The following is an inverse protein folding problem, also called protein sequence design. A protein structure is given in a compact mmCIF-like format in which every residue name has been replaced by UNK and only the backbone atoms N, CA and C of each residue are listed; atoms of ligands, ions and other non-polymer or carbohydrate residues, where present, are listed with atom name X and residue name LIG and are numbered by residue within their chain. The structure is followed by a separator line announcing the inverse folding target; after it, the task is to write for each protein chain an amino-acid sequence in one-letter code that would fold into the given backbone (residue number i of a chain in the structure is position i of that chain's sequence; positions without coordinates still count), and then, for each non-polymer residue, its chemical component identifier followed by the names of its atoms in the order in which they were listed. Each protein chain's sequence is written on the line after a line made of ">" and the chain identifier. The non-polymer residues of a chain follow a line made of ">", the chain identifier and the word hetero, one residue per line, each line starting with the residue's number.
data_IF_640807698660
#
_entry.id   IF_640807698660
#
_cell.length_a   1.000
_cell.length_b   1.000
_cell.length_c   1.000
_cell.angle_alpha   90.00
_cell.angle_beta   90.00
_cell.angle_gamma   90.00
#
_symmetry.space_group_name_H-M   'P 1'
#
loop_
_entity.id
_entity.type
_entity.pdbx_description
1 polymer ?
#
# COMPACT_ATOMS: atom_id res chain seq x y z
N UNK A 1 17.12 -11.68 4.24
CA UNK A 1 17.50 -10.34 4.73
C UNK A 1 15.46 -9.64 4.38
N UNK A 2 15.38 -9.06 6.09
CA UNK A 2 14.36 -8.25 6.00
C UNK A 2 14.30 -6.90 5.33
N UNK A 3 13.45 -6.94 4.42
CA UNK A 3 12.81 -5.79 2.85
C UNK A 3 13.14 -4.15 4.11
N UNK A 4 13.34 -3.53 3.90
CA UNK A 4 13.23 -1.95 4.21
C UNK A 4 12.80 -0.75 3.59
N UNK A 5 12.62 0.31 3.87
CA UNK A 5 12.12 1.12 3.77
C UNK A 5 12.96 1.52 2.32
N UNK A 6 12.86 1.93 1.18
CA UNK A 6 13.87 2.76 -0.21
C UNK A 6 14.52 1.25 -0.81
N UNK A 7 14.50 0.02 0.16
CA UNK A 7 14.97 -1.14 -0.74
C UNK A 7 14.13 -1.31 -2.27
N UNK A 8 14.82 -1.95 -3.35
CA UNK A 8 13.64 -2.04 -4.42
C UNK A 8 12.85 -3.67 -3.88
N UNK A 9 11.42 -3.65 -4.27
CA UNK A 9 10.90 -4.52 -3.68
C UNK A 9 10.79 -5.85 -4.28
N UNK A 10 11.35 -7.28 -4.29
CA UNK A 10 11.92 -8.25 -4.95
C UNK A 10 10.86 -8.80 -5.94
N UNK A 11 11.24 -8.81 -6.99
CA UNK A 11 10.30 -9.43 -8.29
C UNK A 11 9.90 -10.49 -7.85
N UNK A 12 9.03 -11.34 -8.41
CA UNK A 12 8.39 -12.82 -8.66
C UNK A 12 7.57 -12.74 -9.45
N UNK A 13 7.57 -14.19 -10.08
CA UNK A 13 6.25 -14.86 -10.82
C UNK A 13 5.26 -15.79 -9.54
N UNK A 14 4.32 -15.36 -9.81
CA UNK A 14 2.91 -15.79 -8.88
C UNK A 14 1.50 -16.11 -9.72
N UNK A 15 1.20 -17.72 -9.85
CA UNK A 15 -0.12 -17.85 -9.94
C UNK A 15 -1.39 -16.58 -9.11
N UNK A 16 -2.10 -16.41 -9.66
CA UNK A 16 -2.91 -15.57 -9.27
C UNK A 16 -4.71 -15.88 -9.48
N UNK A 17 -5.99 -15.48 -8.90
CA UNK A 17 -7.27 -15.53 -9.34
C UNK A 17 -7.31 -14.69 -10.89
N UNK A 18 -6.55 -13.95 -11.29
CA UNK A 18 -6.44 -13.75 -12.45
C UNK A 18 -5.64 -13.90 -13.07
N UNK A 19 -5.14 -14.95 -13.59
CA UNK A 19 -3.79 -15.89 -14.01
C UNK A 19 -1.93 -15.58 -13.52
N UNK A 20 -1.04 -15.93 -14.55
CA UNK A 20 0.19 -15.88 -13.99
C UNK A 20 0.56 -14.26 -14.16
N UNK A 21 1.27 -13.70 -12.97
CA UNK A 21 1.93 -12.73 -12.80
C UNK A 21 3.57 -12.81 -12.86
N UNK A 22 4.59 -12.24 -13.59
CA UNK A 22 5.65 -11.21 -13.47
C UNK A 22 5.44 -9.66 -12.31
N UNK A 23 5.84 -9.79 -11.29
CA UNK A 23 5.29 -8.62 -10.25
C UNK A 23 5.84 -7.42 -10.93
N UNK A 24 7.02 -7.26 -11.14
CA UNK A 24 8.03 -5.68 -11.30
C UNK A 24 6.74 -5.55 -13.00
N UNK A 25 6.58 -6.42 -14.29
CA UNK A 25 6.43 -6.34 -15.37
C UNK A 25 4.19 -5.97 -15.28
N UNK A 26 4.04 -6.95 -14.35
CA UNK A 26 2.49 -6.56 -13.54
C UNK A 26 2.62 -4.84 -13.14
N UNK A 27 3.16 -4.79 -12.91
CA UNK A 27 3.04 -3.25 -11.70
C UNK A 27 3.27 -2.31 -12.96
N UNK A 28 4.16 -2.30 -13.92
CA UNK A 28 4.09 -1.03 -14.91
C UNK A 28 5.04 0.59 -14.14
N UNK A 29 3.99 0.91 -14.74
CA UNK A 29 4.57 2.68 -14.02
C UNK A 29 3.59 2.86 -12.66
N UNK A 30 2.99 1.89 -13.07
CA UNK A 30 1.82 2.40 -11.86
C UNK A 30 2.71 2.23 -9.81
N UNK A 31 2.05 3.04 -9.54
CA UNK A 31 2.49 2.34 -7.89
C UNK A 31 1.38 0.83 -7.50
N UNK A 32 1.74 0.40 -6.42
CA UNK A 32 1.30 -1.10 -6.06
C UNK A 32 1.18 -0.88 -4.63
N UNK A 33 -0.34 -1.68 -4.14
CA UNK A 33 0.04 -2.02 -3.29
C UNK A 33 -0.10 -3.87 -2.88
N UNK A 34 1.11 -4.26 -2.05
CA UNK A 34 1.22 -5.66 -2.06
C UNK A 34 0.56 -5.77 -0.41
N UNK A 35 -0.53 -6.67 -0.33
CA UNK A 35 -0.96 -7.12 1.20
C UNK A 35 -1.42 -8.73 1.23
N UNK A 36 -1.03 -9.15 2.23
CA UNK A 36 -1.43 -10.37 3.05
C UNK A 36 -2.01 -10.64 3.81
N UNK A 37 -3.15 -11.38 3.90
CA UNK A 37 -3.88 -11.82 5.20
C UNK A 37 -3.78 -13.27 5.33
N UNK A 38 -4.43 -13.76 6.34
CA UNK A 38 -3.39 -15.09 7.40
C UNK A 38 -4.43 -16.04 6.80
N UNK A 39 -5.88 -16.03 6.37
CA UNK A 39 -6.05 -17.48 5.75
C UNK A 39 -7.73 -17.08 4.91
N UNK A 40 -7.69 -17.81 3.88
CA UNK A 40 -9.33 -17.71 3.18
C UNK A 40 -10.34 -17.83 4.46
N UNK A 41 -11.58 -17.57 3.93
CA UNK A 41 -12.89 -18.51 4.87
C UNK A 41 -12.45 -17.50 6.33
N UNK A 42 -12.22 -16.50 6.79
CA UNK A 42 -12.18 -15.98 7.73
C UNK A 42 -12.80 -14.62 8.35
N UNK A 43 -13.29 -14.50 9.01
CA UNK A 43 -14.11 -13.30 9.40
C UNK A 43 -13.47 -11.63 8.59
N UNK A 44 -12.63 -12.10 9.76
CA UNK A 44 -11.67 -10.51 9.29
C UNK A 44 -11.53 -10.15 8.19
N UNK A 45 -10.68 -11.29 7.67
CA UNK A 45 -10.12 -11.22 6.33
C UNK A 45 -11.22 -10.99 4.54
N UNK A 46 -12.40 -11.63 5.62
CA UNK A 46 -13.54 -11.46 4.49
C UNK A 46 -13.99 -9.74 4.56
N UNK A 47 -14.08 -9.33 5.79
CA UNK A 47 -14.55 -7.94 5.70
C UNK A 47 -12.95 -6.56 4.98
N UNK A 48 -12.01 -7.57 4.98
CA UNK A 48 -10.59 -6.60 4.73
C UNK A 48 -11.18 -6.56 2.89
N UNK A 49 -11.38 -7.91 2.27
CA UNK A 49 -10.84 -8.31 0.75
C UNK A 49 -12.05 -7.41 0.49
N UNK A 50 -13.31 -7.70 0.93
CA UNK A 50 -14.64 -6.90 0.49
C UNK A 50 -14.34 -5.39 0.33
N UNK A 51 -13.76 -4.72 1.82
CA UNK A 51 -13.67 -3.23 1.87
C UNK A 51 -12.75 -2.68 0.78
N UNK A 52 -11.73 -3.47 0.61
CA UNK A 52 -10.19 -3.15 -0.66
C UNK A 52 -11.55 -2.97 -1.63
N UNK A 53 -12.18 -4.38 -2.23
CA UNK A 53 -12.85 -4.32 -3.52
C UNK A 53 -14.26 -3.22 -4.01
N UNK A 54 -14.66 -2.57 -2.31
CA UNK A 54 -15.21 -1.33 -2.54
C UNK A 54 -14.26 0.10 -2.67
N UNK A 55 -13.46 -0.28 -2.12
CA UNK A 55 -12.72 1.49 -2.36
C UNK A 55 -11.80 0.95 -3.71
N UNK A 56 -11.96 0.08 -4.62
CA UNK A 56 -10.58 -0.16 -5.73
C UNK A 56 -10.95 0.81 -5.77
N UNK A 57 -11.67 1.61 -6.73
CA UNK A 57 -11.87 2.70 -7.97
C UNK A 57 -11.07 3.80 -6.79
N UNK A 58 -10.51 4.07 -5.75
CA UNK A 58 -10.16 4.96 -5.38
C UNK A 58 -8.43 4.72 -5.30
N UNK A 59 -8.02 3.53 -5.01
CA UNK A 59 -6.68 2.88 -5.91
C UNK A 59 -6.77 3.86 -7.33
N UNK A 60 -7.61 3.04 -8.16
CA UNK A 60 -7.53 2.98 -9.63
C UNK A 60 -7.55 4.77 -9.84
N UNK A 61 -7.98 5.72 -9.20
CA UNK A 61 -7.33 7.11 -9.61
C UNK A 61 -6.54 7.70 -9.31
N UNK A 62 -5.58 7.10 -8.52
CA UNK A 62 -4.43 7.31 -7.80
C UNK A 62 -3.67 6.79 -8.37
N UNK A 63 -3.69 6.39 -9.44
CA UNK A 63 -2.84 4.97 -10.27
C UNK A 63 -2.24 4.12 -9.83
N UNK A 64 -2.97 3.14 -8.90
CA UNK A 64 -2.41 2.05 -8.10
C UNK A 64 -2.86 1.07 -8.30
N UNK A 65 -2.10 -0.18 -7.92
CA UNK A 65 -2.38 -1.34 -8.47
C UNK A 65 -2.76 -2.29 -6.81
N UNK A 66 -3.52 -3.28 -6.40
CA UNK A 66 -3.57 -3.46 -5.80
C UNK A 66 -3.85 -4.99 -5.57
N UNK A 67 -2.96 -5.77 -4.85
CA UNK A 67 -2.22 -7.42 -5.11
C UNK A 67 -2.79 -7.96 -3.73
N UNK A 68 -3.89 -8.88 -3.39
CA UNK A 68 -4.03 -9.61 -2.38
C UNK A 68 -3.32 -10.98 -2.14
N UNK A 69 -2.40 -11.35 -1.31
CA UNK A 69 -1.47 -12.73 -1.33
C UNK A 69 -1.93 -13.13 0.24
N UNK A 70 -2.45 -15.00 0.24
CA UNK A 70 -2.43 -15.30 1.19
C UNK A 70 -1.48 -16.44 1.05
N UNK A 71 -0.73 -17.92 2.05
CA UNK A 71 -0.24 -19.15 1.60
C UNK A 71 -1.42 -20.12 1.34
N UNK A 72 -2.95 -19.60 0.87
CA UNK A 72 -3.67 -20.57 0.60
C UNK A 72 -3.80 -20.49 -0.82
N UNK A 73 -4.43 -21.45 -1.42
CA UNK A 73 -4.31 -21.95 -2.96
C UNK A 73 -5.16 -20.85 -3.93
N UNK A 74 -4.95 -20.95 -5.04
CA UNK A 74 -5.69 -19.75 -6.59
C UNK A 74 -7.22 -20.55 -6.30
N UNK A 75 -7.32 -21.63 -6.22
CA UNK A 75 -8.70 -22.49 -6.05
C UNK A 75 -9.25 -21.86 -4.81
N UNK A 76 -8.68 -21.98 -3.74
CA UNK A 76 -9.12 -21.55 -2.88
C UNK A 76 -9.93 -19.94 -2.70
N UNK A 77 -9.22 -19.13 -3.03
CA UNK A 77 -9.48 -17.48 -3.44
C UNK A 77 -10.28 -17.63 -3.90
N UNK A 78 -10.59 -18.66 -5.11
CA UNK A 78 -11.54 -18.60 -5.79
C UNK A 78 -13.18 -18.57 -5.86
N UNK A 79 -13.18 -19.85 -5.15
CA UNK A 79 -14.07 -20.41 -4.37
C UNK A 79 -14.63 -19.41 -2.76
N UNK A 80 -13.91 -18.23 -2.76
CA UNK A 80 -14.39 -17.48 -1.05
C UNK A 80 -14.54 -16.49 -2.06
N UNK A 81 -14.32 -15.88 -2.98
CA UNK A 81 -14.74 -14.66 -3.51
C UNK A 81 -16.46 -14.58 -3.88
N UNK A 82 -17.00 -15.50 -3.62
CA UNK A 82 -18.30 -15.65 -3.83
C UNK A 82 -19.07 -15.06 -2.50
N UNK A 83 -18.32 -15.90 -1.47
CA UNK A 83 -19.04 -15.39 0.14
C UNK A 83 -18.25 -13.98 0.42
N UNK A 84 -17.39 -13.85 -0.48
CA UNK A 84 -17.24 -12.01 -0.20
C UNK A 84 -18.03 -11.23 -0.83
N UNK A 85 -18.61 -11.92 -2.11
CA UNK A 85 -19.03 -10.95 -2.25
C UNK A 85 -20.71 -11.24 -1.91
N UNK A 86 -21.40 -11.97 -1.82
CA UNK A 86 -22.51 -12.09 -0.90
C UNK A 86 -22.35 -11.20 0.21
N UNK A 87 -21.40 -11.37 1.35
CA UNK A 87 -21.20 -10.76 2.82
C UNK A 87 -21.24 -9.33 2.75
N UNK A 88 -20.01 -8.95 1.18
CA UNK A 88 -19.61 -7.69 1.23
C UNK A 88 -20.34 -6.76 0.53
N UNK A 89 -21.21 -7.22 0.14
CA UNK A 89 -21.83 -6.20 -1.39
C UNK A 89 -21.24 -5.93 -1.91
N UNK A 90 -19.91 -6.24 -2.37
CA UNK A 90 -18.48 -6.08 -4.08
C UNK A 90 -18.02 -7.46 -4.20
N UNK A 91 -18.18 -7.89 -5.34
CA UNK A 91 -17.07 -8.93 -6.07
C UNK A 91 -15.36 -8.09 -5.55
N UNK A 92 -14.85 -9.45 -5.43
CA UNK A 92 -13.13 -8.86 -5.21
C UNK A 92 -13.09 -8.85 -6.55
N UNK A 93 -12.57 -7.75 -7.08
CA UNK A 93 -12.05 -6.77 -8.46
C UNK A 93 -10.21 -6.71 -8.50
N UNK A 94 -9.61 -7.53 -8.28
CA UNK A 94 -8.19 -7.35 -7.68
C UNK A 94 -7.47 -9.13 -7.87
N UNK A 95 -6.46 -9.46 -8.32
CA UNK A 95 -5.97 -10.54 -7.96
C UNK A 95 -5.46 -10.58 -6.93
N UNK A 96 -5.72 -12.06 -6.51
CA UNK A 96 -5.62 -12.94 -5.32
C UNK A 96 -4.45 -13.47 -5.70
N UNK A 97 -3.09 -13.73 -4.70
CA UNK A 97 -2.10 -14.19 -5.20
C UNK A 97 -2.25 -15.84 -4.68
N UNK A 98 -1.84 -17.10 -4.65
CA UNK A 98 -2.18 -17.95 -3.76
C UNK A 98 -0.36 -18.68 -3.67
N UNK A 99 -0.23 -18.63 -2.66
CA UNK A 99 1.23 -19.13 -1.74
C UNK A 99 1.47 -20.43 -1.14
N UNK A 100 0.95 -21.24 -1.77
CA UNK A 100 0.89 -22.25 -0.75
C UNK A 100 2.57 -23.33 -0.44
N UNK A 101 3.56 -22.77 -1.64
CA UNK A 101 4.68 -23.26 -1.10
C UNK A 101 5.59 -21.77 -0.46
N UNK A 102 5.01 -20.88 0.11
CA UNK A 102 5.39 -19.73 0.98
C UNK A 102 6.20 -19.02 0.26
N UNK A 103 6.73 -19.11 -1.11
CA UNK A 103 7.90 -18.31 -1.54
C UNK A 103 7.56 -16.70 -1.93
N UNK A 104 6.39 -16.24 -2.28
CA UNK A 104 5.87 -15.00 -1.77
C UNK A 104 5.87 -14.53 -0.34
N UNK A 105 5.58 -14.65 0.22
CA UNK A 105 5.66 -14.86 2.04
C UNK A 105 6.97 -14.42 2.75
N UNK A 106 7.75 -15.78 2.27
CA UNK A 106 8.91 -15.83 2.85
C UNK A 106 9.76 -14.51 2.05
N UNK A 107 9.95 -14.48 0.83
CA UNK A 107 10.38 -13.01 0.17
C UNK A 107 10.14 -11.97 0.80
N UNK A 108 9.21 -11.44 0.93
CA UNK A 108 8.63 -10.36 1.59
C UNK A 108 8.15 -10.51 3.17
N UNK A 109 9.09 -11.50 3.40
CA UNK A 109 8.72 -11.41 5.53
C UNK A 109 7.31 -11.20 6.10
N UNK A 110 6.54 -12.03 5.12
CA UNK A 110 5.05 -12.03 5.80
C UNK A 110 4.55 -13.15 6.56
N UNK A 111 5.67 -13.99 7.10
CA UNK A 111 5.79 -14.49 8.08
C UNK A 111 5.94 -14.58 9.46
N UNK A 112 5.56 -14.30 10.33
CA UNK A 112 6.16 -13.99 11.51
C UNK A 112 6.17 -15.26 12.90
N UNK A 113 7.34 -16.35 12.67
CA UNK A 113 7.09 -17.42 13.44
C UNK A 113 6.76 -17.13 14.88
N UNK A 114 6.69 -15.78 15.56
CA UNK A 114 6.70 -15.46 16.74
C UNK A 114 4.93 -15.61 17.12
N UNK A 115 4.50 -15.04 15.68
CA UNK A 115 3.03 -14.30 15.81
C UNK A 115 2.42 -16.06 15.21
N UNK A 116 2.49 -16.68 14.19
CA UNK A 116 2.10 -17.58 13.64
C UNK A 116 3.61 -18.16 12.55
N UNK A 117 3.74 -19.69 12.60
CA UNK A 117 5.00 -20.40 12.04
C UNK A 117 4.58 -20.81 10.07
N UNK A 118 3.20 -20.68 10.21
CA UNK A 118 2.29 -21.29 8.81
C UNK A 118 1.94 -20.23 8.03
N UNK A 119 1.28 -19.18 8.54
CA UNK A 119 0.10 -17.96 8.15
C UNK A 119 0.80 -16.97 8.04
N UNK A 120 0.88 -15.98 7.10
CA UNK A 120 1.13 -14.88 6.62
C UNK A 120 0.06 -13.82 8.11
N UNK A 121 0.88 -13.05 8.23
CA UNK A 121 0.38 -11.58 8.86
C UNK A 121 -0.35 -10.63 8.07
N UNK A 122 -0.85 -9.97 8.87
CA UNK A 122 -1.57 -8.47 7.77
C UNK A 122 -0.34 -7.40 7.78
N UNK A 123 0.57 -8.02 6.57
CA UNK A 123 1.55 -6.99 5.76
C UNK A 123 0.92 -6.04 4.90
N UNK A 124 1.06 -5.08 4.44
CA UNK A 124 1.29 -4.27 3.09
C UNK A 124 2.39 -3.37 2.85
N UNK A 125 2.75 -3.20 1.81
CA UNK A 125 3.57 -2.90 1.08
C UNK A 125 3.01 -1.68 0.21
N UNK A 126 3.24 -0.52 0.60
CA UNK A 126 3.45 0.14 -0.74
C UNK A 126 4.56 0.26 -1.63
N UNK A 127 4.28 0.11 -2.96
CA UNK A 127 5.95 0.13 -3.74
C UNK A 127 5.61 1.53 -4.75
N UNK A 128 6.33 2.43 -5.34
CA UNK A 128 6.58 3.46 -5.89
C UNK A 128 7.04 2.82 -7.32
N UNK A 129 6.44 3.78 -8.58
CA UNK A 129 6.61 3.09 -9.75
C UNK A 129 8.47 3.06 -10.29
N UNK A 130 9.15 3.28 -9.36
CA UNK A 130 10.43 2.99 -8.92
C UNK A 130 11.08 1.72 -8.15
N UNK A 131 10.03 0.93 -8.43
CA UNK A 131 10.12 -0.82 -7.76
C UNK A 131 10.63 -0.53 -6.14
N UNK A 132 10.74 0.87 -5.44
CA UNK A 132 10.74 0.86 -4.14
C UNK A 132 9.98 0.60 -2.98
N UNK A 133 10.17 0.25 -1.87
CA UNK A 133 9.42 0.17 -0.91
C UNK A 133 9.63 1.39 -0.45
N UNK A 134 7.97 2.07 -0.27
CA UNK A 134 7.90 3.42 0.48
C UNK A 134 7.20 3.18 1.38
N UNK A 135 6.84 1.87 1.63
CA UNK A 135 5.85 2.03 3.43
C UNK A 135 5.72 0.60 3.49
N UNK A 136 5.83 0.67 4.47
CA UNK A 136 5.40 -1.12 5.31
C UNK A 136 4.54 -1.01 6.97
N UNK A 137 3.43 -1.67 6.63
CA UNK A 137 2.49 -1.82 7.82
C UNK A 137 2.18 -3.40 8.03
N UNK A 138 2.26 -3.67 9.19
CA UNK A 138 2.05 -4.83 10.09
C UNK A 138 0.84 -5.07 11.21
N UNK A 139 0.12 -5.89 10.86
CA UNK A 139 -1.01 -5.75 11.65
C UNK A 139 -0.93 -7.22 12.05
N UNK A 140 -1.65 -7.54 13.72
CA UNK A 140 -1.68 -8.87 13.82
C UNK A 140 -3.11 -9.36 13.39
N UNK A 141 -3.02 -10.89 13.40
CA UNK A 141 -4.24 -11.70 12.72
C UNK A 141 -5.40 -11.54 13.60
N UNK A 142 -5.42 -10.47 15.03
CA UNK A 142 -6.61 -10.23 15.46
C UNK A 142 -7.05 -9.22 14.66
N UNK A 143 -6.24 -8.09 14.40
CA UNK A 143 -7.11 -6.79 13.82
C UNK A 143 -7.21 -6.35 12.36
N UNK A 144 -8.46 -5.93 12.23
CA UNK A 144 -8.45 -5.68 10.96
C UNK A 144 -7.97 -4.29 10.53
N UNK A 145 -7.52 -3.88 9.13
CA UNK A 145 -6.76 -2.52 9.01
C UNK A 145 -7.71 -1.39 8.67
N UNK A 146 -6.87 -0.17 8.91
CA UNK A 146 -7.54 1.09 8.23
C UNK A 146 -6.94 1.14 6.96
N UNK A 147 -7.89 0.58 5.55
CA UNK A 147 -7.57 0.96 4.50
C UNK A 147 -7.72 2.60 4.03
N UNK A 148 -8.26 3.32 4.84
CA UNK A 148 -8.13 4.56 4.76
C UNK A 148 -6.86 5.38 4.76
N UNK A 149 -6.51 5.04 6.15
CA UNK A 149 -4.87 5.34 6.12
C UNK A 149 -4.08 4.77 4.79
N UNK A 150 -3.92 3.34 4.34
CA UNK A 150 -3.45 3.51 3.17
C UNK A 150 -3.34 4.44 2.17
N UNK A 151 -4.54 4.54 1.48
CA UNK A 151 -4.95 5.72 0.86
C UNK A 151 -4.36 6.90 1.32
N UNK A 152 -4.59 7.54 2.44
CA UNK A 152 -4.16 8.72 3.21
C UNK A 152 -2.01 8.92 2.68
N UNK A 153 -1.93 7.81 3.04
CA UNK A 153 -0.73 7.78 3.06
C UNK A 153 -0.05 7.68 1.23
N UNK A 154 -0.69 7.09 0.84
CA UNK A 154 -0.20 7.28 -0.93
C UNK A 154 -0.35 8.36 -1.27
N UNK A 155 -1.96 9.33 -0.88
CA UNK A 155 -1.95 10.76 -1.51
C UNK A 155 -0.51 11.59 -0.67
N UNK A 156 -0.22 11.35 0.50
CA UNK A 156 1.53 11.73 0.95
C UNK A 156 2.48 11.61 -0.04
N UNK A 157 2.84 10.57 0.01
CA UNK A 157 3.66 9.83 -0.98
C UNK A 157 3.40 9.92 -2.23
N UNK A 158 2.73 10.38 -3.15
CA UNK A 158 2.66 10.86 -4.29
C UNK A 158 2.77 12.44 -4.29
N UNK A 159 2.22 12.96 -3.39
CA UNK A 159 2.31 14.69 -3.33
C UNK A 159 4.12 14.84 -3.43
N UNK A 160 4.48 14.10 -2.16
CA UNK A 160 6.02 14.51 -1.53
C UNK A 160 7.05 14.32 -2.97
N UNK A 161 6.75 13.23 -3.77
CA UNK A 161 7.15 12.30 -4.81
C UNK A 161 7.42 13.55 -6.38
N UNK A 162 6.48 14.31 -5.78
CA UNK A 162 6.45 15.50 -7.28
C UNK A 162 6.91 16.79 -6.50
N UNK A 163 6.86 17.08 -5.27
CA UNK A 163 7.16 18.54 -4.32
C UNK A 163 8.32 18.46 -3.33
N UNK A 164 9.08 19.48 -3.19
CA UNK A 164 9.86 19.06 -2.33
C UNK A 164 9.13 19.87 -0.99
N UNK A 165 8.10 19.28 -0.78
CA UNK A 165 7.07 19.51 0.59
C UNK A 165 7.24 18.24 1.31
N UNK A 166 6.82 17.99 2.76
CA UNK A 166 6.13 17.04 3.72
C UNK A 166 5.47 17.26 4.22
N UNK A 167 4.64 16.13 4.40
CA UNK A 167 3.05 16.41 5.07
C UNK A 167 3.25 16.03 6.57
N UNK A 168 2.63 17.41 7.15
CA UNK A 168 2.28 16.92 8.70
C UNK A 168 1.38 15.69 9.54
N UNK A 169 1.74 15.46 10.70
CA UNK A 169 1.19 14.34 11.38
C UNK A 169 0.03 14.63 10.85
N UNK A 170 -1.33 13.76 10.62
CA UNK A 170 -2.35 13.70 10.42
C UNK A 170 -2.90 14.38 9.31
N UNK A 171 -2.13 14.84 8.47
CA UNK A 171 -2.58 14.83 6.92
C UNK A 171 -3.57 14.52 5.98
N UNK A 172 -4.39 15.47 5.84
CA UNK A 172 -5.07 14.94 4.27
C UNK A 172 -5.16 15.79 3.10
N UNK A 173 -5.37 15.06 2.18
CA UNK A 173 -5.20 15.45 0.79
C UNK A 173 -6.08 17.26 1.08
N UNK A 174 -5.81 18.20 -0.05
CA UNK A 174 -5.80 19.37 0.50
C UNK A 174 -5.53 20.11 1.53
N UNK A 175 -5.15 19.78 2.74
CA UNK A 175 -4.61 20.72 3.73
C UNK A 175 -3.20 21.14 3.31
N UNK A 176 -2.68 21.98 4.43
CA UNK A 176 -1.33 22.77 4.11
C UNK A 176 -0.36 21.83 4.73
N UNK A 177 0.79 22.10 4.00
CA UNK A 177 1.89 21.18 3.92
C UNK A 177 3.24 22.20 4.36
N UNK A 178 4.18 21.17 4.92
CA UNK A 178 5.50 21.70 5.35
C UNK A 178 6.41 21.60 4.30
N UNK A 179 7.54 23.30 4.02
CA UNK A 179 8.58 23.11 3.28
C UNK A 179 9.80 22.07 3.50
N UNK A 180 9.77 21.12 2.78
CA UNK A 180 11.44 19.93 2.85
C UNK A 180 12.45 20.65 3.65
N UNK A 181 13.34 20.49 4.70
CA UNK A 181 14.02 20.71 5.40
C UNK A 181 15.28 20.52 4.74
N UNK A 182 15.50 20.10 4.07
CA UNK A 182 16.52 20.87 3.11
C UNK A 182 16.51 21.57 1.93
N UNK A 183 15.41 22.60 2.23
CA UNK A 183 15.28 23.08 0.75
C UNK A 183 15.55 24.29 1.99
N UNK A 184 16.36 25.26 1.03
CA UNK A 184 16.78 26.76 1.54
C UNK A 184 15.88 27.91 0.85
N UNK A 185 16.22 28.98 1.68
CA UNK A 185 14.93 30.23 1.97
C UNK A 185 14.59 30.69 0.03
N UNK A 186 16.66 30.50 -0.55
CA UNK A 186 16.39 31.10 -1.50
C UNK A 186 15.73 29.79 -2.49
N UNK A 187 15.59 28.67 -2.62
CA UNK A 187 15.22 28.07 -3.62
C UNK A 187 13.89 27.81 -3.19
N UNK A 188 13.72 27.94 -1.88
CA UNK A 188 11.38 27.90 -1.52
C UNK A 188 11.14 28.99 -2.45
N UNK A 189 11.88 30.19 -2.45
CA UNK A 189 11.33 31.52 -3.26
C UNK A 189 11.25 30.58 -4.85
N UNK A 190 12.06 30.37 -5.41
CA UNK A 190 12.11 29.53 -6.62
C UNK A 190 10.70 28.38 -6.76
N UNK A 191 10.83 27.75 -6.03
CA UNK A 191 9.95 26.26 -6.18
C UNK A 191 8.23 26.80 -5.68
N UNK A 192 8.25 27.72 -4.44
CA UNK A 192 6.80 28.28 -4.11
C UNK A 192 6.99 29.78 -4.23
N UNK A 193 6.43 29.76 -5.23
CA UNK A 193 6.26 31.64 -5.74
C UNK A 193 5.67 32.70 -4.89
N UNK A 194 4.45 31.98 -4.94
CA UNK A 194 3.34 32.39 -3.94
C UNK A 194 3.51 32.66 -2.27
N UNK A 195 4.77 31.85 -1.85
CA UNK A 195 4.85 32.12 -0.55
C UNK A 195 4.71 31.28 0.52
N UNK A 196 4.97 31.46 1.32
CA UNK A 196 4.93 30.66 3.01
C UNK A 196 4.57 31.47 3.90
N UNK A 197 4.43 30.41 5.00
CA UNK A 197 3.97 31.44 6.80
C UNK A 197 5.20 30.55 7.31
N UNK A 198 5.83 31.22 7.70
CA UNK A 198 7.30 30.93 9.35
C UNK A 198 6.77 30.86 10.11
N UNK A 199 6.23 29.61 10.69
CA UNK A 199 6.08 29.61 12.30
C UNK A 199 7.24 29.42 13.01
N UNK A 200 8.23 29.12 12.56
CA UNK A 200 9.54 28.71 12.93
C UNK A 200 10.45 28.99 11.77
N UNK A 201 12.15 29.31 11.80
CA UNK A 201 12.64 28.59 10.90
C UNK A 201 12.81 27.81 10.12
N UNK A 202 12.72 26.72 10.92
CA UNK A 202 12.65 25.02 10.54
C UNK A 202 11.16 24.92 10.34
N UNK A 203 10.20 25.30 10.33
CA UNK A 203 8.79 25.11 10.53
C UNK A 203 7.92 26.40 9.55
N UNK A 204 8.35 26.02 8.15
CA UNK A 204 7.62 26.71 7.26
C UNK A 204 6.49 25.68 6.12
N UNK A 205 5.48 26.40 6.54
CA UNK A 205 3.85 25.98 6.14
C UNK A 205 3.42 26.96 4.94
N UNK A 206 3.00 26.18 3.72
CA UNK A 206 2.05 26.48 2.69
C UNK A 206 1.19 25.77 2.19
N UNK A 207 -0.22 26.09 1.46
CA UNK A 207 -0.95 25.51 1.19
C UNK A 207 -0.05 24.74 -0.02
N UNK A 208 -0.96 23.18 0.20
CA UNK A 208 -0.66 22.32 -0.65
C UNK A 208 -0.46 22.85 -2.19
N UNK A 209 0.79 22.23 -3.03
CA UNK A 209 1.29 22.23 -4.12
C UNK A 209 0.04 21.51 -5.39
N UNK A 210 -0.54 22.04 -6.62
CA UNK A 210 -1.51 21.38 -7.37
C UNK A 210 -0.46 21.04 -8.33
#
# INVERSE_FOLDING_TARGET
>A
MAIRLGDTAPDFTAQTTQGTITFHKWLGDSWGVLFSHPKDFTPVCTTELGYVAAIKPEFDKRNVKVIGLSVDSVDSHMRWEGDIGETQGTPVNFPMIGDPDRNVSNLYDMIHPNANDTLTVRSVFVIGPDKKVKLMITYPASTGRNFDEILRVIDSLQLTSKFKVATPANWKDGQDVIIGASVTDEDAKKLFPNGWKTVKPYLRVLPQPK
#
